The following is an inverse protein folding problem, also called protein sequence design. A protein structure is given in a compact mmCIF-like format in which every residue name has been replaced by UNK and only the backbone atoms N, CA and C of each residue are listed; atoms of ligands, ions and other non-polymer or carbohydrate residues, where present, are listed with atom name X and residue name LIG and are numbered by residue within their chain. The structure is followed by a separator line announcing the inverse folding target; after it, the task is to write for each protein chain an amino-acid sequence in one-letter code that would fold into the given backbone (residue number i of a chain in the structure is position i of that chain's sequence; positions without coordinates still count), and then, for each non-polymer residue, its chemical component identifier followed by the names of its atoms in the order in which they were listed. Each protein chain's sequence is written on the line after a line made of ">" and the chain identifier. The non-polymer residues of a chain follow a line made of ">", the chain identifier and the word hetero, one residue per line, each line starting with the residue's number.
data_IF_690734168490
#
_entry.id   IF_690734168490
#
_cell.length_a   1.000
_cell.length_b   1.000
_cell.length_c   1.000
_cell.angle_alpha   90.00
_cell.angle_beta   90.00
_cell.angle_gamma   90.00
#
_symmetry.space_group_name_H-M   'P 1'
#
loop_
_entity.id
_entity.type
_entity.pdbx_description
1 polymer ?
#
# COMPACT_ATOMS: atom_id res chain seq x y z
N UNK A 1 -52.91 77.59 -7.37
CA UNK A 1 -52.75 76.17 -7.93
C UNK A 1 -51.41 76.14 -8.31
N UNK A 2 -50.53 75.16 -7.66
CA UNK A 2 -49.16 74.62 -7.83
C UNK A 2 -49.39 73.01 -7.98
N UNK A 3 -49.75 72.62 -8.76
CA UNK A 3 -49.35 71.17 -9.05
C UNK A 3 -48.27 70.24 -9.34
N UNK A 4 -46.98 70.78 -9.02
CA UNK A 4 -45.63 69.78 -9.01
C UNK A 4 -46.02 68.77 -8.51
N UNK A 5 -45.29 67.54 -9.78
CA UNK A 5 -45.31 65.81 -8.85
C UNK A 5 -44.54 65.87 -7.86
N UNK A 6 -44.27 65.44 -6.79
CA UNK A 6 -43.50 65.12 -5.75
C UNK A 6 -42.74 63.80 -6.20
N UNK A 7 -41.61 64.12 -6.69
CA UNK A 7 -40.65 62.35 -7.75
C UNK A 7 -40.28 61.48 -5.82
N UNK A 8 -40.91 60.74 -5.17
CA UNK A 8 -41.23 59.53 -4.76
C UNK A 8 -39.69 58.93 -4.92
N UNK A 9 -38.79 59.85 -4.45
CA UNK A 9 -37.56 58.74 -4.32
C UNK A 9 -37.53 57.24 -3.50
N UNK A 10 -37.99 55.95 -3.88
CA UNK A 10 -38.16 55.19 -3.19
C UNK A 10 -36.76 54.28 -3.80
N UNK A 11 -35.55 54.31 -2.20
CA UNK A 11 -34.47 53.53 -2.44
C UNK A 11 -34.83 52.47 -1.68
N UNK A 12 -34.85 51.16 -2.72
CA UNK A 12 -34.92 49.82 -2.38
C UNK A 12 -33.19 49.65 -1.71
N UNK A 13 -33.63 49.58 -0.45
CA UNK A 13 -32.23 48.67 -0.20
C UNK A 13 -32.09 46.91 -0.08
N UNK A 14 -31.45 46.71 -0.73
CA UNK A 14 -30.97 45.78 -1.10
C UNK A 14 -30.20 45.17 0.31
N UNK A 15 -30.41 44.34 1.07
CA UNK A 15 -30.35 43.39 1.75
C UNK A 15 -29.29 42.26 1.19
N UNK A 16 -27.95 42.61 1.50
CA UNK A 16 -26.81 41.77 0.20
C UNK A 16 -27.04 40.48 1.42
N UNK A 17 -27.33 39.84 2.14
CA UNK A 17 -27.11 39.12 2.82
C UNK A 17 -28.88 38.30 3.36
N UNK A 18 -29.04 37.57 2.41
CA UNK A 18 -30.41 36.16 2.57
C UNK A 18 -29.78 35.88 3.21
N UNK A 19 -30.22 34.91 4.65
CA UNK A 19 -29.92 33.97 5.43
C UNK A 19 -29.51 32.76 4.48
N UNK A 20 -29.96 32.52 3.81
CA UNK A 20 -29.95 31.08 2.86
C UNK A 20 -28.34 31.59 2.28
N UNK A 21 -27.79 32.54 1.40
CA UNK A 21 -26.50 32.72 1.31
C UNK A 21 -25.57 32.63 2.63
N UNK A 22 -26.00 32.96 3.48
CA UNK A 22 -24.63 32.62 4.66
C UNK A 22 -24.70 31.66 4.97
N UNK A 23 -25.99 30.34 5.19
CA UNK A 23 -25.63 29.43 5.34
C UNK A 23 -25.18 28.46 4.15
N UNK A 24 -25.34 28.33 2.83
CA UNK A 24 -24.57 28.16 1.93
C UNK A 24 -23.16 28.61 2.21
N UNK A 25 -22.80 29.34 2.50
CA UNK A 25 -21.03 29.69 2.02
C UNK A 25 -20.65 29.19 3.84
N UNK A 26 -21.06 29.21 4.62
CA UNK A 26 -21.28 28.70 6.16
C UNK A 26 -21.31 27.03 5.19
N UNK A 27 -21.97 25.98 5.38
CA UNK A 27 -22.01 24.69 4.15
C UNK A 27 -20.43 24.62 3.66
N UNK A 28 -20.63 25.54 2.54
CA UNK A 28 -19.42 25.33 1.60
C UNK A 28 -18.12 25.20 2.40
N UNK A 29 -17.95 25.47 2.96
CA UNK A 29 -16.73 26.03 4.00
C UNK A 29 -16.55 24.94 5.02
N UNK A 30 -17.87 24.63 5.52
CA UNK A 30 -17.40 23.43 6.02
C UNK A 30 -16.86 21.94 5.83
N UNK A 31 -17.91 22.05 4.29
CA UNK A 31 -17.88 21.09 3.41
C UNK A 31 -15.88 20.69 3.13
N UNK A 32 -15.69 21.80 2.82
CA UNK A 32 -14.36 21.88 2.19
C UNK A 32 -13.19 21.60 3.80
N UNK A 33 -13.74 22.01 4.88
CA UNK A 33 -12.44 21.79 6.30
C UNK A 33 -13.19 19.93 6.33
N UNK A 34 -14.17 19.27 6.37
CA UNK A 34 -14.35 17.78 6.21
C UNK A 34 -13.77 16.89 5.02
N UNK A 35 -13.42 17.50 4.37
CA UNK A 35 -12.57 16.93 2.65
C UNK A 35 -11.24 17.18 2.96
N UNK A 36 -10.75 18.41 3.44
CA UNK A 36 -9.40 18.28 3.65
C UNK A 36 -9.09 17.32 5.12
N UNK A 37 -10.36 17.17 6.05
CA UNK A 37 -9.66 16.25 7.10
C UNK A 37 -9.46 14.93 7.00
N UNK A 38 -10.67 14.51 6.20
CA UNK A 38 -10.87 13.15 5.50
C UNK A 38 -9.76 12.93 5.08
N UNK A 39 -9.15 13.80 4.30
CA UNK A 39 -7.88 12.68 3.10
C UNK A 39 -6.79 12.85 4.38
N UNK A 40 -6.57 14.21 5.17
CA UNK A 40 -5.72 14.33 6.07
C UNK A 40 -5.38 12.35 6.95
N UNK A 41 -6.17 12.57 7.24
CA UNK A 41 -6.72 11.09 8.23
C UNK A 41 -7.05 9.87 7.63
N UNK A 42 -7.14 9.35 6.34
CA UNK A 42 -6.99 8.94 5.42
C UNK A 42 -5.62 8.27 5.19
N UNK A 43 -4.78 9.85 5.51
CA UNK A 43 -3.22 9.67 5.16
C UNK A 43 -2.42 9.26 6.05
N UNK A 44 -2.80 9.44 7.18
CA UNK A 44 -2.39 9.31 8.48
C UNK A 44 -2.50 7.40 8.64
N UNK A 45 -3.99 6.78 8.82
CA UNK A 45 -3.99 5.44 8.86
C UNK A 45 -3.27 4.97 8.03
N UNK A 46 -3.36 5.41 6.16
CA UNK A 46 -2.48 4.85 5.50
C UNK A 46 -1.23 4.24 5.82
N UNK A 47 -0.07 5.67 6.53
CA UNK A 47 0.97 5.33 7.04
C UNK A 47 1.12 4.03 7.71
N UNK A 48 0.41 4.49 9.18
CA UNK A 48 -0.02 3.40 10.07
C UNK A 48 0.23 1.63 9.79
N UNK A 49 -0.75 1.83 8.72
CA UNK A 49 -1.07 0.25 8.60
C UNK A 49 -0.15 -0.19 7.64
N UNK A 50 0.91 0.59 6.65
CA UNK A 50 2.05 0.29 5.86
C UNK A 50 3.32 0.14 6.98
N UNK A 51 3.53 0.71 8.12
CA UNK A 51 4.06 0.27 9.65
C UNK A 51 4.22 -0.90 9.96
N UNK A 52 2.65 -1.01 10.49
CA UNK A 52 2.43 -2.08 10.95
C UNK A 52 2.58 -3.15 10.04
N UNK A 53 2.60 -3.51 8.92
CA UNK A 53 2.35 -4.17 7.90
C UNK A 53 4.25 -4.54 8.12
N UNK A 54 5.04 -3.78 7.68
CA UNK A 54 6.52 -3.81 7.50
C UNK A 54 7.09 -4.38 8.85
N UNK A 55 6.57 -4.07 9.77
CA UNK A 55 7.19 -4.65 11.09
C UNK A 55 6.55 -6.14 11.25
N UNK A 56 5.74 -6.43 10.41
CA UNK A 56 4.78 -7.95 10.78
C UNK A 56 6.08 -8.65 10.19
N UNK A 57 6.26 -8.25 8.30
CA UNK A 57 7.15 -8.87 7.47
C UNK A 57 8.68 -9.18 8.38
N UNK A 58 8.88 -7.91 8.95
CA UNK A 58 9.92 -7.92 9.68
C UNK A 58 10.68 -8.74 10.62
N UNK A 59 9.72 -9.04 11.33
CA UNK A 59 9.69 -9.83 12.55
C UNK A 59 9.08 -11.56 11.82
N UNK A 60 8.67 -11.86 10.62
CA UNK A 60 9.07 -13.21 10.18
C UNK A 60 9.72 -13.12 9.39
N UNK A 61 10.91 -12.31 8.97
CA UNK A 61 12.30 -12.56 8.97
C UNK A 61 13.37 -12.79 9.60
N UNK A 62 13.08 -12.24 10.98
CA UNK A 62 13.94 -12.76 11.89
C UNK A 62 13.42 -13.86 12.97
N UNK A 63 13.16 -14.52 12.72
CA UNK A 63 11.95 -16.09 12.91
C UNK A 63 12.77 -16.33 14.68
N UNK A 64 13.71 -16.19 14.77
CA UNK A 64 13.88 -16.39 16.39
C UNK A 64 13.45 -14.84 17.77
N UNK A 65 12.19 -15.23 18.21
CA UNK A 65 12.01 -14.28 19.32
C UNK A 65 13.06 -13.85 20.53
N UNK A 66 13.83 -14.83 20.50
CA UNK A 66 15.41 -13.95 21.51
C UNK A 66 16.78 -13.57 20.60
N UNK A 67 16.01 -13.31 19.04
CA UNK A 67 17.25 -12.52 18.27
C UNK A 67 17.52 -11.53 18.80
N UNK A 68 18.56 -10.99 19.04
CA UNK A 68 19.04 -9.22 19.01
C UNK A 68 18.52 -8.26 17.83
N UNK A 69 18.29 -8.38 16.82
CA UNK A 69 17.65 -8.18 15.92
C UNK A 69 15.83 -7.48 16.43
N UNK A 70 15.47 -8.12 16.88
CA UNK A 70 13.88 -8.17 17.36
C UNK A 70 13.80 -6.92 18.15
N UNK A 71 15.12 -6.90 18.77
CA UNK A 71 14.82 -5.76 20.00
C UNK A 71 15.65 -4.61 19.23
N UNK A 72 16.72 -4.53 18.47
CA UNK A 72 16.62 -3.41 17.34
C UNK A 72 16.07 -3.14 16.76
N UNK A 73 14.72 -3.76 15.86
CA UNK A 73 13.54 -3.08 15.29
C UNK A 73 12.67 -2.72 16.31
N UNK A 74 12.49 -3.15 17.21
CA UNK A 74 11.07 -2.15 18.59
C UNK A 74 11.58 -1.05 19.05
N UNK A 75 13.09 -1.25 19.12
CA UNK A 75 13.81 0.35 19.59
C UNK A 75 13.57 1.21 18.13
N UNK A 76 13.64 0.77 17.31
CA UNK A 76 13.75 1.79 16.36
C UNK A 76 12.56 2.03 15.21
N UNK A 77 11.51 1.32 15.73
CA UNK A 77 10.17 1.98 14.98
C UNK A 77 9.56 2.11 15.95
N UNK A 78 9.19 1.97 17.30
CA UNK A 78 8.71 2.76 18.54
C UNK A 78 9.23 3.89 19.14
N UNK A 79 10.49 3.51 19.35
CA UNK A 79 11.18 4.39 20.72
C UNK A 79 12.02 5.59 19.98
N UNK A 80 12.93 5.45 18.98
CA UNK A 80 14.21 6.00 18.11
C UNK A 80 13.85 6.26 16.74
N UNK A 81 12.32 6.35 16.32
CA UNK A 81 12.10 6.79 14.80
C UNK A 81 13.31 7.15 14.07
N UNK A 82 13.76 6.01 13.60
CA UNK A 82 14.85 6.82 12.77
C UNK A 82 14.77 5.79 10.97
N UNK A 83 14.04 6.99 9.89
CA UNK A 83 13.32 6.66 8.97
C UNK A 83 14.12 5.97 7.88
N UNK A 84 15.64 6.48 8.28
CA UNK A 84 17.24 5.49 7.31
C UNK A 84 17.04 4.12 7.95
N UNK A 85 16.88 3.66 8.98
CA UNK A 85 16.59 2.02 10.06
C UNK A 85 15.67 1.56 9.41
N UNK A 86 14.43 2.75 9.22
CA UNK A 86 13.29 1.95 8.98
C UNK A 86 13.43 1.29 7.17
N UNK A 87 13.89 2.21 6.44
CA UNK A 87 13.94 1.66 4.64
C UNK A 87 15.25 1.14 4.51
N UNK A 88 16.39 0.43 5.22
CA UNK A 88 17.82 -0.16 5.75
C UNK A 88 16.32 -1.60 5.48
N UNK A 89 15.80 -1.66 6.70
CA UNK A 89 14.75 -3.29 7.26
C UNK A 89 13.93 -3.56 5.95
N UNK A 90 13.29 -2.24 5.17
CA UNK A 90 12.66 -2.66 4.46
C UNK A 90 13.46 -3.43 2.85
N UNK A 91 14.28 -2.62 2.76
CA UNK A 91 15.38 -3.31 1.66
C UNK A 91 15.63 -4.65 2.01
N UNK A 92 16.22 -4.94 3.43
CA UNK A 92 16.46 -6.39 3.88
C UNK A 92 15.76 -7.27 3.65
N UNK A 93 13.95 -6.88 4.02
CA UNK A 93 12.86 -7.40 4.19
C UNK A 93 12.39 -7.79 2.51
N UNK A 94 12.53 -7.26 1.49
CA UNK A 94 12.58 -7.18 0.23
C UNK A 94 13.46 -8.39 -0.34
N UNK A 95 14.73 -7.87 -0.05
CA UNK A 95 15.75 -9.08 -0.41
C UNK A 95 15.38 -10.07 0.07
N UNK A 96 15.26 -10.24 0.83
CA UNK A 96 14.57 -12.15 1.63
C UNK A 96 13.68 -12.53 1.08
N UNK A 97 12.63 -11.83 0.90
CA UNK A 97 10.87 -12.30 0.18
C UNK A 97 11.62 -12.55 -1.19
N UNK A 98 12.51 -12.16 -2.05
CA UNK A 98 12.67 -11.98 -3.67
C UNK A 98 13.47 -13.47 -3.45
N UNK A 99 14.76 -13.89 -2.59
CA UNK A 99 15.76 -14.86 -2.44
C UNK A 99 14.95 -15.80 -2.09
N UNK A 100 14.01 -15.99 -1.26
CA UNK A 100 12.81 -16.99 -0.62
C UNK A 100 12.09 -17.74 -1.90
N UNK A 101 11.53 -16.44 -2.66
CA UNK A 101 10.67 -16.85 -4.07
C UNK A 101 11.88 -17.47 -4.90
N UNK A 102 12.76 -17.12 -4.87
CA UNK A 102 14.16 -17.41 -6.24
C UNK A 102 13.81 -18.58 -6.37
N UNK A 103 14.20 -19.21 -4.82
CA UNK A 103 15.07 -20.60 -4.27
C UNK A 103 13.48 -21.19 -4.21
N UNK A 104 12.53 -20.52 -4.23
CA UNK A 104 10.90 -21.71 -4.66
C UNK A 104 10.89 -21.70 -6.11
N UNK A 105 10.89 -20.99 -6.81
CA UNK A 105 10.76 -20.95 -8.35
C UNK A 105 11.98 -22.10 -8.52
N UNK A 106 13.48 -21.91 -8.41
CA UNK A 106 14.05 -22.93 -9.16
C UNK A 106 14.17 -24.26 -8.11
N UNK A 107 13.51 -24.45 -7.41
CA UNK A 107 13.16 -25.86 -6.85
C UNK A 107 12.12 -26.74 -7.41
N UNK A 108 11.11 -25.33 -7.79
CA UNK A 108 9.85 -26.26 -8.95
C UNK A 108 10.37 -26.11 -9.88
N UNK A 109 11.34 -25.89 -10.72
CA UNK A 109 11.97 -26.08 -11.56
C UNK A 109 12.91 -27.49 -11.76
N UNK A 110 13.98 -27.36 -10.49
CA UNK A 110 14.48 -28.98 -10.65
C UNK A 110 13.87 -29.79 -10.91
N UNK A 111 12.40 -29.94 -9.70
CA UNK A 111 11.45 -31.06 -9.87
C UNK A 111 10.96 -31.73 -11.69
N UNK A 112 10.72 -30.13 -12.12
CA UNK A 112 10.03 -30.08 -13.28
C UNK A 112 10.99 -30.86 -14.52
N UNK A 113 12.36 -30.22 -14.53
CA UNK A 113 13.38 -31.01 -15.09
C UNK A 113 13.53 -32.25 -14.83
N UNK A 114 13.64 -33.02 -13.93
CA UNK A 114 14.14 -34.06 -12.97
C UNK A 114 12.84 -34.90 -13.44
N UNK A 115 11.87 -34.31 -13.56
CA UNK A 115 10.36 -35.66 -13.99
C UNK A 115 10.67 -35.79 -15.64
N UNK A 116 10.74 -34.69 -16.23
CA UNK A 116 11.39 -34.97 -17.85
C UNK A 116 12.39 -36.39 -17.95
N UNK A 117 13.44 -35.70 -17.34
CA UNK A 117 14.58 -36.50 -17.68
C UNK A 117 14.41 -37.93 -17.18
N UNK A 118 14.00 -38.32 -16.00
CA UNK A 118 13.65 -39.46 -15.70
C UNK A 118 12.28 -40.30 -16.97
N UNK A 119 11.40 -39.34 -17.35
CA UNK A 119 10.52 -40.07 -18.58
C UNK A 119 11.57 -40.15 -19.69
N UNK A 120 12.30 -39.30 -20.51
CA UNK A 120 13.42 -39.56 -21.63
C UNK A 120 14.08 -40.87 -21.19
N UNK A 121 14.67 -40.56 -19.72
CA UNK A 121 15.63 -41.91 -19.36
C UNK A 121 14.77 -43.74 -19.42
N UNK A 122 13.59 -43.78 -19.28
CA UNK A 122 12.82 -44.70 -19.24
C UNK A 122 12.56 -45.06 -20.66
N UNK A 123 11.70 -44.28 -21.68
CA UNK A 123 11.95 -44.28 -22.99
C UNK A 123 13.33 -44.79 -24.29
N UNK A 124 14.25 -44.43 -23.17
CA UNK A 124 15.80 -44.70 -24.22
C UNK A 124 16.11 -45.82 -23.87
N UNK A 125 15.97 -46.61 -21.98
CA UNK A 125 16.11 -47.88 -21.97
C UNK A 125 14.73 -49.11 -22.57
N UNK A 126 13.68 -48.15 -23.03
CA UNK A 126 12.79 -49.42 -23.88
C UNK A 126 13.68 -49.64 -25.64
N UNK A 127 13.54 -48.38 -26.23
CA UNK A 127 13.75 -47.93 -27.49
C UNK A 127 15.82 -49.00 -27.74
N UNK A 128 16.38 -48.84 -26.56
CA UNK A 128 17.79 -49.96 -26.22
C UNK A 128 17.43 -51.31 -26.61
N UNK A 129 16.20 -51.61 -25.48
CA UNK A 129 15.78 -52.97 -25.70
C UNK A 129 15.39 -53.48 -26.80
N UNK A 130 14.57 -52.85 -27.50
CA UNK A 130 13.75 -52.93 -28.89
C UNK A 130 15.16 -53.42 -29.63
N UNK A 131 15.79 -52.59 -29.59
CA UNK A 131 17.15 -52.29 -30.82
C UNK A 131 18.02 -53.92 -30.59
N UNK A 132 18.35 -54.25 -29.35
CA UNK A 132 19.32 -55.30 -28.85
C UNK A 132 18.17 -56.68 -29.46
N UNK A 133 17.32 -56.24 -28.91
CA UNK A 133 16.50 -57.86 -29.61
C UNK A 133 15.93 -58.06 -30.83
N UNK A 134 15.98 -57.44 -31.55
CA UNK A 134 16.19 -57.15 -33.38
C UNK A 134 16.78 -57.27 -34.14
N UNK A 135 18.50 -57.46 -32.84
CA UNK A 135 19.63 -57.75 -33.56
C UNK A 135 20.15 -59.37 -33.67
#
# INVERSE_FOLDING_TARGET
>A
MNKSPQKKVVTHRFEPTSKNILLFIGGLVLSLVISIWGNLTQWREHQDWEEADLKYRALKMVLPADDPNIRYIEKHFNVQRDENVINDVRNRVTAYEDSVRHSYEMYKLALYKDSIANHLLHESKIIRRNYNFAK
#
